data_IF_792384970919
#
_entry.id   IF_792384970919
#
_cell.length_a   1.000
_cell.length_b   1.000
_cell.length_c   1.000
_cell.angle_alpha   90.00
_cell.angle_beta   90.00
_cell.angle_gamma   90.00
#
_symmetry.space_group_name_H-M   'P 1'
#
loop_
_entity.id
_entity.type
_entity.pdbx_description
1 polymer ?
#
# COMPACT_ATOMS: atom_id res chain seq x y z
N UNK A 1 13.95 -6.49 -21.41
CA UNK A 1 12.87 -6.20 -21.20
C UNK A 1 12.30 -5.34 -20.75
N UNK A 2 10.73 -5.46 -21.82
CA UNK A 2 10.06 -3.99 -21.96
C UNK A 2 9.42 -3.42 -21.05
N UNK A 3 8.73 -4.19 -20.24
CA UNK A 3 8.06 -4.26 -18.75
C UNK A 3 8.89 -3.41 -17.49
N UNK A 4 10.20 -4.06 -17.60
CA UNK A 4 11.52 -3.99 -16.25
C UNK A 4 12.24 -2.01 -16.76
N UNK A 5 12.25 -2.33 -18.22
CA UNK A 5 12.56 -0.57 -18.48
C UNK A 5 11.63 0.68 -18.30
N UNK A 6 9.88 0.09 -18.15
CA UNK A 6 8.80 0.59 -17.67
C UNK A 6 9.09 1.22 -15.93
N UNK A 7 9.24 0.29 -15.38
CA UNK A 7 9.84 0.96 -13.91
C UNK A 7 10.90 1.48 -13.34
N UNK A 8 11.79 1.77 -14.43
CA UNK A 8 12.96 2.69 -14.18
C UNK A 8 12.78 3.68 -13.73
N UNK A 9 13.67 4.38 -12.76
CA UNK A 9 13.91 5.81 -12.27
C UNK A 9 14.98 6.80 -13.25
N UNK A 10 15.62 5.53 -14.34
CA UNK A 10 17.08 6.42 -14.88
C UNK A 10 16.49 6.95 -16.14
N UNK A 11 16.95 8.36 -16.42
CA UNK A 11 16.37 9.52 -17.56
C UNK A 11 16.38 8.78 -19.01
N UNK A 12 17.00 7.55 -19.54
CA UNK A 12 16.70 7.20 -20.92
C UNK A 12 16.07 5.91 -20.90
N UNK A 13 15.05 6.31 -19.67
CA UNK A 13 13.89 4.43 -19.91
C UNK A 13 12.57 5.55 -19.18
N UNK A 14 12.75 6.97 -19.03
CA UNK A 14 11.41 8.13 -18.34
C UNK A 14 10.54 7.29 -19.71
N UNK A 15 9.21 7.86 -19.07
CA UNK A 15 8.15 7.65 -20.34
C UNK A 15 8.21 7.20 -21.21
N UNK A 16 8.87 5.75 -21.21
CA UNK A 16 8.85 4.29 -22.39
C UNK A 16 7.87 3.78 -21.88
N UNK A 17 7.90 2.66 -23.10
CA UNK A 17 7.26 1.06 -22.56
C UNK A 17 5.91 1.12 -21.93
N UNK A 18 4.69 2.14 -22.41
CA UNK A 18 3.30 2.01 -21.98
C UNK A 18 2.86 1.12 -21.78
N UNK A 19 3.40 -0.33 -23.09
CA UNK A 19 1.49 -0.90 -23.40
C UNK A 19 1.75 -1.94 -23.00
N UNK A 20 2.45 -2.08 -21.12
CA UNK A 20 2.25 -3.08 -20.31
C UNK A 20 2.27 -4.37 -20.77
N UNK A 21 1.01 -5.70 -20.93
CA UNK A 21 0.95 -6.84 -21.41
C UNK A 21 1.40 -6.61 -22.89
N UNK A 22 1.28 -5.73 -23.54
CA UNK A 22 1.40 -5.65 -25.17
C UNK A 22 2.13 -4.72 -25.93
N UNK A 23 3.40 -4.80 -26.07
CA UNK A 23 4.64 -4.34 -26.63
C UNK A 23 4.11 -3.62 -28.14
N UNK A 24 2.81 -4.43 -28.51
CA UNK A 24 2.69 -3.66 -29.63
C UNK A 24 1.88 -1.98 -29.67
N UNK A 25 1.61 -1.94 -29.06
CA UNK A 25 1.34 -0.10 -28.29
C UNK A 25 2.37 0.57 -28.45
N UNK A 26 3.33 0.09 -27.64
CA UNK A 26 4.66 0.88 -27.62
C UNK A 26 5.34 1.00 -29.07
N UNK A 27 5.34 0.06 -29.94
CA UNK A 27 5.89 -0.35 -31.31
C UNK A 27 4.76 0.87 -32.09
N UNK A 28 3.48 0.92 -32.42
CA UNK A 28 2.41 1.62 -32.74
C UNK A 28 3.09 2.86 -32.42
N UNK A 29 2.85 3.51 -31.21
CA UNK A 29 2.74 4.90 -30.91
C UNK A 29 4.37 5.39 -30.43
N UNK A 30 5.07 4.75 -30.63
CA UNK A 30 6.97 5.19 -30.86
C UNK A 30 7.20 5.02 -29.31
N UNK A 31 7.00 4.83 -28.40
CA UNK A 31 7.42 4.97 -26.92
C UNK A 31 8.71 3.19 -26.35
N UNK A 32 8.10 2.80 -27.42
CA UNK A 32 9.30 1.72 -27.49
C UNK A 32 10.69 1.79 -27.16
N UNK A 33 11.41 1.51 -25.94
CA UNK A 33 13.05 1.73 -25.96
C UNK A 33 13.79 0.53 -25.43
N UNK A 34 14.30 -0.14 -26.18
CA UNK A 34 14.73 -1.29 -25.45
C UNK A 34 16.07 -1.13 -24.50
N UNK A 35 15.87 -2.55 -23.55
CA UNK A 35 17.14 -2.39 -22.40
C UNK A 35 18.76 -2.80 -22.80
N UNK A 36 19.24 -1.44 -22.53
CA UNK A 36 20.86 -1.64 -22.61
C UNK A 36 21.69 -1.18 -21.75
N UNK A 37 21.23 -0.74 -20.44
CA UNK A 37 22.04 -0.71 -19.28
C UNK A 37 20.66 -1.80 -18.10
N UNK A 38 21.55 -2.04 -16.78
CA UNK A 38 20.80 -2.25 -16.25
C UNK A 38 19.96 -1.13 -15.43
N UNK A 39 18.60 -1.97 -15.38
CA UNK A 39 17.38 -1.20 -15.03
C UNK A 39 17.16 -0.89 -13.65
N UNK A 40 17.51 0.21 -12.85
CA UNK A 40 17.46 1.25 -11.48
C UNK A 40 15.79 1.04 -11.27
N UNK A 41 15.26 0.19 -10.28
CA UNK A 41 13.97 0.69 -10.15
C UNK A 41 13.79 1.36 -9.13
N UNK A 42 12.40 1.93 -9.45
CA UNK A 42 11.59 3.34 -8.67
C UNK A 42 11.05 4.21 -8.85
N UNK A 43 10.48 5.55 -8.09
CA UNK A 43 10.20 6.81 -8.26
C UNK A 43 11.51 7.96 -8.76
N UNK A 44 11.24 8.56 -9.76
CA UNK A 44 12.55 10.41 -10.11
C UNK A 44 12.18 10.64 -8.46
N UNK A 45 11.51 10.84 -8.27
CA UNK A 45 10.89 11.38 -6.91
C UNK A 45 10.36 10.40 -5.70
N UNK A 46 11.55 10.28 -4.73
CA UNK A 46 11.28 8.96 -3.68
C UNK A 46 10.21 9.81 -2.43
N UNK A 47 9.45 8.59 -2.22
CA UNK A 47 8.65 8.86 -1.14
C UNK A 47 9.09 8.12 0.23
N UNK A 48 8.91 8.62 1.22
CA UNK A 48 9.77 8.18 2.46
C UNK A 48 8.44 7.07 3.56
N UNK A 49 7.37 6.93 2.77
CA UNK A 49 6.40 6.59 3.46
C UNK A 49 6.36 5.15 2.95
N UNK A 50 5.58 4.10 3.65
CA UNK A 50 4.99 2.38 3.18
C UNK A 50 4.14 2.55 3.80
N UNK A 51 3.04 3.31 3.96
CA UNK A 51 1.89 3.27 4.11
C UNK A 51 0.81 2.99 2.97
N UNK A 52 0.38 2.24 2.37
CA UNK A 52 -0.34 2.00 1.03
C UNK A 52 -1.05 3.27 1.05
N UNK A 53 -2.38 3.89 1.58
CA UNK A 53 -2.88 4.68 1.92
C UNK A 53 -2.66 5.96 1.57
N UNK A 54 -1.32 6.50 1.49
CA UNK A 54 -0.63 7.51 0.97
C UNK A 54 0.05 7.54 0.22
N UNK A 55 0.96 6.23 0.11
CA UNK A 55 1.24 6.04 -1.39
C UNK A 55 0.44 5.76 -2.55
N UNK A 56 -0.74 5.59 -2.63
CA UNK A 56 -1.98 5.34 -3.41
C UNK A 56 -2.26 7.21 -4.07
N UNK A 57 -2.64 7.81 -2.65
CA UNK A 57 -2.83 9.00 -2.71
C UNK A 57 -1.96 9.90 -2.74
N UNK A 58 -0.85 9.70 -2.96
CA UNK A 58 0.24 11.15 -2.98
C UNK A 58 0.17 11.44 -4.24
N UNK A 59 0.32 11.13 -5.55
CA UNK A 59 -0.06 11.03 -6.91
C UNK A 59 -1.12 11.29 -7.39
N UNK A 60 -2.19 11.95 -6.93
CA UNK A 60 -3.67 12.35 -6.85
C UNK A 60 -3.32 13.58 -6.40
N UNK A 61 -3.02 13.51 -4.96
CA UNK A 61 -2.40 15.42 -4.49
C UNK A 61 -1.34 16.18 -4.95
N UNK A 62 -0.28 15.38 -6.22
CA UNK A 62 0.59 16.26 -6.38
C UNK A 62 -0.26 16.80 -7.73
N UNK A 63 -1.11 16.11 -8.43
CA UNK A 63 -1.83 16.46 -9.79
C UNK A 63 -2.60 17.69 -9.22
N UNK A 64 -3.43 16.77 -7.76
CA UNK A 64 -4.44 18.58 -7.69
C UNK A 64 -3.63 19.38 -7.34
N UNK A 65 -2.66 19.90 -6.68
CA UNK A 65 -1.81 21.24 -6.12
C UNK A 65 -1.08 21.23 -7.46
N UNK A 66 -0.16 20.65 -8.32
CA UNK A 66 -0.06 21.09 -9.81
C UNK A 66 -1.49 21.82 -10.57
N UNK A 67 -2.09 21.24 -10.34
CA UNK A 67 -3.20 21.73 -11.30
C UNK A 67 -4.11 23.16 -10.48
N UNK A 68 -4.16 23.04 -9.39
CA UNK A 68 -4.33 24.38 -8.41
C UNK A 68 -3.51 25.24 -8.97
N UNK A 69 -2.19 25.24 -8.83
CA UNK A 69 -1.21 26.32 -9.04
C UNK A 69 -1.18 26.41 -10.72
N UNK A 70 -1.27 26.24 -11.70
CA UNK A 70 -1.61 25.99 -12.44
C UNK A 70 -2.89 26.87 -13.01
N UNK A 71 -3.54 26.89 -12.21
CA UNK A 71 -5.14 27.81 -11.96
C UNK A 71 -6.07 27.07 -12.50
N UNK A 72 -6.35 25.35 -12.69
CA UNK A 72 -6.73 24.47 -13.55
C UNK A 72 -7.68 23.74 -12.43
N UNK A 73 -8.64 23.28 -12.86
CA UNK A 73 -9.63 22.19 -12.21
C UNK A 73 -8.68 21.09 -12.42
N UNK A 74 -9.39 20.33 -11.25
CA UNK A 74 -8.75 18.27 -10.94
C UNK A 74 -9.49 17.32 -12.50
N UNK A 75 -10.44 17.90 -12.78
CA UNK A 75 -11.14 17.28 -14.00
C UNK A 75 -10.77 17.61 -14.68
N UNK A 76 -9.78 18.09 -15.39
CA UNK A 76 -8.98 19.29 -16.36
C UNK A 76 -7.64 18.55 -16.50
N UNK A 77 -7.37 18.49 -15.25
CA UNK A 77 -5.88 17.81 -14.83
C UNK A 77 -5.91 15.96 -15.43
N UNK A 78 -6.82 15.90 -15.01
CA UNK A 78 -7.19 13.98 -15.55
C UNK A 78 -7.02 14.00 -17.05
N UNK A 79 -6.86 14.72 -17.73
CA UNK A 79 -6.92 14.59 -19.40
C UNK A 79 -5.68 15.50 -20.04
N UNK A 80 -5.17 16.07 -19.12
CA UNK A 80 -3.69 17.21 -19.33
C UNK A 80 -2.60 15.98 -19.37
N UNK A 81 -2.03 16.64 -20.24
CA UNK A 81 -0.12 15.94 -20.41
C UNK A 81 0.59 16.68 -18.73
N UNK A 82 1.03 15.41 -18.00
CA UNK A 82 1.82 16.01 -17.41
C UNK A 82 2.84 17.01 -17.63
N UNK A 83 3.27 17.43 -18.79
CA UNK A 83 3.93 18.53 -19.15
C UNK A 83 3.28 20.00 -18.82
N UNK A 84 2.05 20.08 -19.03
CA UNK A 84 0.67 21.38 -18.78
C UNK A 84 0.77 21.42 -17.31
N UNK A 85 0.85 20.82 -16.26
CA UNK A 85 0.87 20.65 -14.95
C UNK A 85 2.47 21.26 -14.55
N UNK A 86 3.20 21.60 -15.03
CA UNK A 86 4.57 22.37 -14.96
C UNK A 86 5.17 21.38 -13.68
N UNK A 87 6.75 21.83 -13.83
CA UNK A 87 7.93 20.69 -12.99
C UNK A 87 7.47 20.99 -11.34
N UNK A 88 6.62 21.46 -11.18
CA UNK A 88 6.77 21.65 -9.64
C UNK A 88 6.63 20.26 -8.69
N UNK A 89 7.74 19.22 -8.89
CA UNK A 89 8.26 18.35 -7.71
C UNK A 89 8.19 19.30 -6.50
N UNK A 90 7.46 18.45 -5.70
CA UNK A 90 6.90 19.04 -3.78
C UNK A 90 8.61 18.82 -3.06
N UNK A 91 8.94 19.92 -2.61
CA UNK A 91 10.70 19.94 -2.42
C UNK A 91 10.83 18.74 -1.15
N UNK A 92 10.04 17.68 -0.56
CA UNK A 92 9.84 16.85 0.21
C UNK A 92 10.18 15.68 -0.40
N UNK A 93 10.01 15.53 -1.78
CA UNK A 93 9.81 14.51 -2.66
C UNK A 93 11.27 14.16 -3.43
N UNK A 94 12.07 15.37 -3.38
CA UNK A 94 13.61 15.04 -3.91
C UNK A 94 14.07 13.68 -3.77
N UNK A 95 14.67 12.62 -4.29
CA UNK A 95 15.16 11.95 -3.97
C UNK A 95 16.75 12.02 -2.86
N UNK A 96 16.71 11.65 -1.53
CA UNK A 96 17.75 11.13 -0.95
C UNK A 96 19.16 11.18 -1.91
N UNK A 97 20.05 11.55 -1.43
CA UNK A 97 21.43 11.61 -2.18
C UNK A 97 21.81 10.07 -1.90
N UNK A 98 21.47 9.01 -0.47
CA UNK A 98 21.54 8.12 -0.37
C UNK A 98 20.30 7.42 0.02
N UNK A 99 20.26 6.32 -0.38
CA UNK A 99 19.36 5.51 -0.28
C UNK A 99 19.22 5.11 1.16
N UNK A 100 18.59 4.90 2.10
CA UNK A 100 18.18 4.18 3.22
C UNK A 100 17.56 3.65 3.18
N UNK A 101 18.39 1.98 3.12
CA UNK A 101 17.56 0.77 3.32
C UNK A 101 16.46 0.79 4.65
N UNK A 102 15.17 0.85 4.73
CA UNK A 102 14.68 0.54 5.76
C UNK A 102 15.09 -0.76 7.02
N UNK A 103 15.54 -0.41 7.92
CA UNK A 103 16.11 -0.91 8.77
C UNK A 103 15.89 -2.08 9.37
N UNK A 104 16.44 -3.08 9.23
CA UNK A 104 15.85 -4.48 9.27
C UNK A 104 15.03 -4.35 10.62
N UNK A 105 13.68 -4.62 10.78
CA UNK A 105 13.08 -4.39 11.21
C UNK A 105 13.28 -5.87 12.28
N UNK A 106 13.03 -5.74 13.46
CA UNK A 106 13.16 -6.90 14.48
C UNK A 106 12.36 -8.29 14.07
N UNK A 107 12.71 -9.45 14.18
CA UNK A 107 12.22 -10.96 13.42
C UNK A 107 10.54 -10.91 14.19
N UNK A 108 10.50 -10.56 15.29
CA UNK A 108 9.20 -10.58 15.84
C UNK A 108 8.18 -9.25 14.89
N UNK A 109 9.10 -8.52 14.34
CA UNK A 109 7.73 -7.54 13.90
C UNK A 109 8.03 -8.09 11.89
N UNK A 110 8.89 -8.92 11.46
CA UNK A 110 8.25 -9.29 10.43
C UNK A 110 7.61 -10.27 10.55
N UNK A 111 7.40 -10.96 11.46
CA UNK A 111 6.42 -12.14 12.14
C UNK A 111 5.09 -11.08 12.07
N UNK A 112 4.71 -10.57 12.67
CA UNK A 112 3.48 -9.64 12.84
C UNK A 112 3.30 -8.98 11.67
N UNK A 113 3.83 -8.49 10.77
CA UNK A 113 3.28 -8.30 9.27
C UNK A 113 3.19 -9.20 8.51
N UNK A 114 3.82 -10.19 8.15
CA UNK A 114 3.42 -11.76 8.04
C UNK A 114 2.41 -12.01 8.06
N UNK A 115 1.60 -12.05 9.47
CA UNK A 115 0.47 -13.02 9.88
C UNK A 115 -0.48 -11.84 10.23
N UNK A 116 -0.08 -10.85 10.37
CA UNK A 116 -1.52 -9.91 10.13
C UNK A 116 -1.99 -9.45 8.44
N UNK A 117 -1.39 -9.75 7.58
CA UNK A 117 -1.29 -9.91 6.31
C UNK A 117 -2.35 -11.27 5.85
N UNK A 118 -1.67 -12.67 5.98
CA UNK A 118 -2.24 -13.45 6.32
C UNK A 118 -4.18 -13.58 7.03
N UNK A 119 -4.50 -12.94 8.01
CA UNK A 119 -5.45 -12.54 8.56
C UNK A 119 -6.43 -11.72 7.62
N UNK A 120 -5.65 -10.35 6.99
CA UNK A 120 -6.19 -9.80 6.28
C UNK A 120 -6.72 -10.34 5.02
N UNK A 121 -6.14 -11.15 4.55
CA UNK A 121 -6.78 -12.17 3.02
C UNK A 121 -7.69 -13.02 3.93
N UNK A 122 -7.37 -13.77 4.96
CA UNK A 122 -8.79 -14.68 5.48
C UNK A 122 -10.15 -13.88 5.60
N UNK A 123 -9.65 -12.51 5.85
CA UNK A 123 -10.73 -11.25 6.51
C UNK A 123 -11.15 -11.11 4.79
N UNK A 124 -10.29 -11.12 4.21
CA UNK A 124 -10.81 -10.54 2.55
C UNK A 124 -12.13 -11.65 2.12
N UNK A 125 -11.38 -12.95 1.91
CA UNK A 125 -12.17 -14.07 1.29
C UNK A 125 -13.48 -14.41 2.23
N UNK A 126 -13.43 -14.27 3.68
CA UNK A 126 -14.65 -14.56 4.23
C UNK A 126 -15.35 -12.99 3.43
N UNK A 127 -15.27 -11.69 3.41
CA UNK A 127 -16.05 -10.87 3.40
C UNK A 127 -16.46 -11.22 1.95
N UNK A 128 -15.67 -11.68 0.65
CA UNK A 128 -16.07 -12.05 -0.45
C UNK A 128 -17.34 -13.55 -0.69
N UNK A 129 -16.93 -14.20 0.29
CA UNK A 129 -18.01 -15.96 0.43
C UNK A 129 -19.04 -15.06 1.01
N UNK A 130 -19.29 -14.47 2.29
CA UNK A 130 -20.36 -13.60 2.72
C UNK A 130 -21.45 -12.60 2.00
N UNK A 131 -20.19 -11.79 1.64
CA UNK A 131 -21.20 -10.84 0.59
C UNK A 131 -21.96 -10.90 -0.86
N UNK A 132 -21.58 -12.45 -1.27
CA UNK A 132 -22.34 -13.05 -2.73
C UNK A 132 -23.56 -13.56 -1.78
N UNK A 133 -23.02 -14.31 -0.92
CA UNK A 133 -24.33 -15.10 -0.38
C UNK A 133 -24.99 -13.91 0.29
N UNK A 134 -25.18 -13.24 0.80
CA UNK A 134 -26.06 -12.33 1.69
C UNK A 134 -26.34 -12.80 2.86
N UNK A 135 -25.46 -13.69 3.08
CA UNK A 135 -25.26 -14.24 4.70
C UNK A 135 -25.21 -13.85 5.73
N UNK A 136 -24.60 -12.64 5.61
CA UNK A 136 -24.31 -11.65 6.41
C UNK A 136 -25.15 -10.02 6.22
N UNK A 137 -25.70 -9.39 7.50
CA UNK A 137 -25.80 -8.31 7.60
C UNK A 137 -25.18 -7.25 6.90
N UNK A 138 -25.20 -5.85 6.53
CA UNK A 138 -24.44 -5.06 5.78
C UNK A 138 -23.98 -4.34 6.96
N UNK A 139 -24.00 -4.49 8.40
CA UNK A 139 -23.00 -3.90 9.39
C UNK A 139 -22.12 -5.20 9.46
N UNK A 140 -22.22 -5.89 9.72
CA UNK A 140 -20.97 -7.29 9.45
C UNK A 140 -20.17 -6.93 8.53
N UNK A 141 -20.68 -6.74 7.47
CA UNK A 141 -19.94 -6.42 5.43
C UNK A 141 -18.84 -5.29 5.69
N UNK A 142 -19.91 -3.77 6.23
CA UNK A 142 -19.32 -3.01 6.30
C UNK A 142 -17.91 -2.94 7.63
N UNK A 143 -17.83 -3.99 8.43
CA UNK A 143 -17.05 -4.02 9.55
C UNK A 143 -15.89 -5.07 8.94
N UNK A 144 -16.10 -6.41 8.44
CA UNK A 144 -14.74 -6.63 7.95
C UNK A 144 -14.60 -6.03 6.82
N UNK A 145 -14.89 -5.14 5.95
CA UNK A 145 -14.04 -4.39 5.08
C UNK A 145 -13.26 -3.23 6.17
N UNK A 146 -13.75 -2.60 7.09
CA UNK A 146 -12.90 -1.70 7.81
C UNK A 146 -12.17 -2.00 8.52
N UNK A 147 -12.05 -3.83 8.63
CA UNK A 147 -10.70 -4.39 9.30
C UNK A 147 -9.99 -4.63 8.60
N UNK A 148 -10.18 -5.27 7.30
CA UNK A 148 -9.33 -5.30 6.29
C UNK A 148 -8.65 -4.10 6.00
N UNK A 149 -9.37 -3.20 5.46
CA UNK A 149 -8.60 -1.53 5.09
C UNK A 149 -7.72 -1.72 6.08
N UNK A 150 -8.04 -1.32 7.90
CA UNK A 150 -7.00 -0.95 8.66
C UNK A 150 -5.73 -1.91 8.94
N UNK A 151 -5.96 -3.31 8.36
CA UNK A 151 -5.20 -4.66 8.67
C UNK A 151 -4.07 -3.83 7.58
N UNK A 152 -4.39 -3.96 6.42
CA UNK A 152 -3.59 -3.28 5.57
C UNK A 152 -2.69 -2.22 5.72
N UNK A 153 -3.36 -0.97 6.17
CA UNK A 153 -2.84 0.18 6.58
C UNK A 153 -1.70 -0.09 7.70
N UNK A 154 -1.77 -1.10 8.75
CA UNK A 154 -1.25 -1.23 9.91
C UNK A 154 0.13 -2.02 9.44
N UNK A 155 0.07 -2.55 8.35
CA UNK A 155 1.28 -3.11 7.98
C UNK A 155 2.09 -2.49 7.65
N UNK A 156 1.44 -1.40 6.55
CA UNK A 156 2.71 -0.42 6.08
C UNK A 156 3.09 0.67 6.92
N UNK A 157 2.24 1.35 8.08
CA UNK A 157 2.78 2.24 8.93
C UNK A 157 3.75 1.68 9.47
N UNK A 158 4.01 0.17 10.41
CA UNK A 158 5.31 0.06 11.01
C UNK A 158 6.45 0.36 10.53
N UNK A 159 6.82 0.40 9.25
CA UNK A 159 8.23 0.84 8.61
C UNK A 159 8.21 2.73 8.93
N UNK A 160 7.18 3.01 9.00
CA UNK A 160 7.12 4.54 9.12
C UNK A 160 6.77 5.07 10.40
N UNK A 161 6.85 4.30 11.73
CA UNK A 161 6.56 5.28 12.84
C UNK A 161 7.70 5.97 13.35
N UNK A 162 7.91 7.02 14.05
CA UNK A 162 8.86 7.25 15.05
C UNK A 162 8.10 6.84 16.15
N UNK A 163 9.56 6.33 16.65
CA UNK A 163 9.68 5.44 18.54
C UNK A 163 8.57 6.23 19.26
N UNK A 164 8.25 7.22 18.97
CA UNK A 164 7.23 8.09 19.94
C UNK A 164 5.94 7.44 19.65
N UNK A 165 5.23 7.28 18.31
CA UNK A 165 4.32 7.04 18.09
C UNK A 165 3.68 5.28 18.24
N UNK A 166 4.99 4.17 18.63
CA UNK A 166 5.10 3.07 18.57
C UNK A 166 3.78 2.64 19.78
N UNK A 167 4.16 3.10 20.98
CA UNK A 167 3.06 3.19 21.82
C UNK A 167 1.30 2.68 21.63
N UNK A 168 1.03 4.32 20.84
CA UNK A 168 -0.21 4.31 20.48
C UNK A 168 -1.02 3.50 19.18
N UNK A 169 -0.03 3.56 18.39
CA UNK A 169 -0.16 2.35 17.45
C UNK A 169 -0.40 0.89 17.84
N UNK A 170 0.96 0.70 18.95
CA UNK A 170 0.29 -0.73 19.47
C UNK A 170 -1.01 -1.10 20.06
N UNK A 171 -1.18 -0.07 20.85
CA UNK A 171 -2.80 -0.24 21.37
C UNK A 171 -3.62 -0.21 20.32
N UNK A 172 -4.21 0.52 19.23
CA UNK A 172 -4.49 0.27 18.05
C UNK A 172 -4.79 -0.81 17.73
N UNK A 173 -3.66 -1.61 17.55
CA UNK A 173 -3.07 -2.55 16.60
C UNK A 173 -4.11 -3.90 17.57
N UNK A 174 -3.75 -3.35 19.23
CA UNK A 174 -4.26 -4.57 20.15
C UNK A 174 -5.61 -4.87 19.60
N UNK A 175 -6.48 -3.01 20.46
CA UNK A 175 -7.79 -3.28 20.01
C UNK A 175 -8.24 -3.61 18.76
N UNK A 176 -7.79 -3.52 17.23
CA UNK A 176 -8.00 -4.51 16.21
C UNK A 176 -7.93 -5.50 16.14
N UNK A 177 -7.29 -6.16 16.86
CA UNK A 177 -7.06 -7.60 16.65
C UNK A 177 -8.34 -8.32 17.70
N UNK A 178 -8.08 -7.39 19.04
CA UNK A 178 -9.64 -8.01 19.88
C UNK A 178 -10.85 -7.72 19.09
N UNK A 179 -11.13 -6.60 18.83
CA UNK A 179 -12.25 -6.77 17.48
C UNK A 179 -12.35 -7.39 16.08
N UNK A 180 -11.45 -8.08 15.92
CA UNK A 180 -11.37 -9.15 14.69
C UNK A 180 -11.97 -9.57 15.62
N UNK A 181 -11.33 -10.70 16.37
CA UNK A 181 -11.42 -11.95 16.86
C UNK A 181 -12.69 -11.86 17.43
N UNK A 182 -13.26 -11.35 18.00
CA UNK A 182 -14.77 -11.13 18.94
C UNK A 182 -15.97 -10.99 17.58
N UNK A 183 -15.16 -10.43 16.06
CA UNK A 183 -16.14 -10.33 15.18
C UNK A 183 -16.50 -12.17 14.35
N UNK A 184 -15.28 -12.59 14.53
CA UNK A 184 -14.98 -13.98 13.62
C UNK A 184 -15.47 -15.48 14.99
N UNK A 185 -15.43 -14.71 16.70
CA UNK A 185 -16.55 -15.95 16.87
C UNK A 185 -17.91 -15.82 17.14
N UNK A 186 -18.31 -14.30 16.77
CA UNK A 186 -19.79 -13.99 16.94
C UNK A 186 -19.89 -14.95 15.18
N UNK A 187 -19.44 -14.95 14.25
CA UNK A 187 -19.96 -15.47 13.05
C UNK A 187 -19.66 -16.95 12.89
N UNK A 188 -18.02 -17.61 13.67
CA UNK A 188 -18.07 -18.62 13.47
C UNK A 188 -17.45 -19.00 15.17
N UNK A 189 -18.50 -19.20 15.61
CA UNK A 189 -18.13 -19.76 17.35
C UNK A 189 -17.41 -21.01 17.56
N UNK A 190 -17.71 -22.18 16.43
CA UNK A 190 -17.67 -23.17 16.33
C UNK A 190 -15.97 -23.66 15.82
N UNK A 191 -15.22 -22.49 15.72
CA UNK A 191 -14.07 -22.38 15.78
C UNK A 191 -12.92 -21.63 16.24
N UNK A 192 -13.68 -21.75 17.23
CA UNK A 192 -13.02 -20.55 18.65
C UNK A 192 -11.60 -20.52 19.17
N UNK A 193 -11.24 -22.18 19.38
CA UNK A 193 -9.68 -22.17 19.47
C UNK A 193 -8.86 -22.44 18.63
N UNK A 194 -9.36 -22.23 17.32
CA UNK A 194 -8.39 -21.59 15.85
C UNK A 194 -8.20 -20.16 16.00
N UNK A 195 -9.58 -19.84 16.19
CA UNK A 195 -9.32 -17.74 16.10
C UNK A 195 -8.48 -17.18 17.44
N UNK A 196 -8.83 -17.79 18.27
CA UNK A 196 -8.45 -17.25 19.40
C UNK A 196 -6.42 -17.99 19.36
N UNK A 197 -6.11 -19.43 18.96
CA UNK A 197 -4.94 -19.12 18.92
C UNK A 197 -4.24 -18.20 17.72
N UNK A 198 -4.91 -18.34 16.03
CA UNK A 198 -4.28 -17.67 15.12
C UNK A 198 -3.98 -16.05 15.83
N UNK A 199 -5.41 -15.04 16.32
CA UNK A 199 -4.70 -13.96 16.78
C UNK A 199 -4.24 -13.96 17.84
N UNK A 200 -3.49 -15.23 18.62
CA UNK A 200 -2.87 -14.65 20.24
C UNK A 200 -1.41 -15.32 19.67
N UNK A 201 -1.13 -16.04 18.50
CA UNK A 201 0.18 -15.65 17.56
C UNK A 201 0.35 -14.18 17.14
N UNK A 202 -0.36 -13.50 16.63
CA UNK A 202 -0.32 -12.05 16.00
C UNK A 202 -0.02 -11.57 16.93
N UNK A 203 -0.76 -11.29 18.53
CA UNK A 203 -0.70 -10.52 19.73
C UNK A 203 0.72 -10.59 19.97
N UNK A 204 0.93 -11.86 20.05
CA UNK A 204 2.27 -11.98 20.78
C UNK A 204 3.86 -11.86 19.90
N UNK A 205 3.36 -11.74 18.19
CA UNK A 205 4.17 -10.81 17.75
C UNK A 205 4.70 -9.38 17.31
N UNK A 206 3.21 -9.03 17.77
CA UNK A 206 3.43 -7.32 18.41
C UNK A 206 3.95 -6.98 19.26
N UNK A 207 4.01 -7.95 20.63
CA UNK A 207 4.73 -7.57 21.99
C UNK A 207 5.82 -8.65 22.35
N UNK A 208 6.57 -9.37 20.98
CA UNK A 208 7.54 -9.47 21.47
C UNK A 208 8.96 -8.78 20.92
N UNK A 209 8.79 -7.83 20.78
CA UNK A 209 9.90 -6.66 20.45
C UNK A 209 10.01 -5.33 21.24
N UNK A 210 10.15 -6.14 22.43
CA UNK A 210 10.61 -5.05 23.69
C UNK A 210 11.72 -5.62 23.98
#
# INVERSE_FOLDING_TARGET
SHHRVHHSNQEPYLDTNYGGTLIIFDRLFGTFVPEEQEVRYGLTSQVTSFDPVALTICAYTDIAVAAKAAGRSLLWAAWASPSDLGNAVPADKQAPTNYVAVQDACVGLHGYRVLSFALAVVSLRTFEAFWGAHALSSAHLAFLAMLVIASVQSVGQVATLDQRQLPLWRLAQGARLALSAALFLSIFPQHASTILAGHGVVVACLIANV
#
